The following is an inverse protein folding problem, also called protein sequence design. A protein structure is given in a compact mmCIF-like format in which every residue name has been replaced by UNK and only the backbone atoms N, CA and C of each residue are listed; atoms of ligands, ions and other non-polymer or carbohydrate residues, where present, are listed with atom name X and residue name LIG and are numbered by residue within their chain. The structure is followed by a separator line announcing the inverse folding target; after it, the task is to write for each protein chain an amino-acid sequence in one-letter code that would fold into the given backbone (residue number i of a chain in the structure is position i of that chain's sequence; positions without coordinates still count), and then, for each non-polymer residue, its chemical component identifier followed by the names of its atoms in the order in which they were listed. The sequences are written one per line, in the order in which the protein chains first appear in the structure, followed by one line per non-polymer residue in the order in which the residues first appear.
data_IF_893685683271
#
_entry.id   IF_893685683271
#
_cell.length_a   1.000
_cell.length_b   1.000
_cell.length_c   1.000
_cell.angle_alpha   90.00
_cell.angle_beta   90.00
_cell.angle_gamma   90.00
#
_symmetry.space_group_name_H-M   'P 1'
#
loop_
_entity.id
_entity.type
_entity.pdbx_description
1 polymer ?
#
# COMPACT_ATOMS: atom_id res chain seq x y z
N UNK A 1 17.99 9.08 -10.20
CA UNK A 1 18.21 8.01 -9.14
C UNK A 1 16.73 7.42 -9.40
N UNK A 2 16.24 6.36 -9.70
CA UNK A 2 14.81 6.06 -9.60
C UNK A 2 14.65 5.65 -8.51
N UNK A 3 13.75 6.28 -7.23
CA UNK A 3 13.54 5.44 -5.88
C UNK A 3 12.29 4.02 -5.85
N UNK A 4 12.70 3.30 -5.63
CA UNK A 4 12.09 2.17 -6.29
C UNK A 4 10.97 2.36 -4.98
N UNK A 5 10.10 2.27 -4.65
CA UNK A 5 8.86 2.44 -3.31
C UNK A 5 8.38 1.10 -3.26
N UNK A 6 8.36 0.44 -1.90
CA UNK A 6 7.35 -0.63 -1.99
C UNK A 6 6.38 -0.39 -1.93
N UNK A 7 5.36 -1.15 -2.52
CA UNK A 7 3.97 -1.09 -2.23
C UNK A 7 3.63 -2.45 -2.26
N UNK A 8 2.53 -2.95 -1.45
CA UNK A 8 1.39 -3.55 -1.23
C UNK A 8 0.09 -2.95 -0.77
N UNK A 9 -1.05 -4.12 -1.24
CA UNK A 9 -2.16 -4.26 -0.85
C UNK A 9 -2.84 -5.52 -0.54
N UNK A 10 -3.62 -5.34 0.66
CA UNK A 10 -3.91 -6.37 1.32
C UNK A 10 -5.39 -6.02 1.91
N UNK A 11 -5.92 -7.24 1.26
CA UNK A 11 -7.34 -7.20 1.47
C UNK A 11 -7.53 -8.03 2.70
N UNK A 12 -8.49 -7.00 3.45
CA UNK A 12 -8.85 -7.59 4.94
C UNK A 12 -10.25 -8.11 4.13
N UNK A 13 -10.44 -9.09 5.32
CA UNK A 13 -12.20 -9.46 5.35
C UNK A 13 -12.87 -8.49 5.88
N UNK A 14 -14.31 -8.77 5.82
CA UNK A 14 -15.41 -7.68 5.90
C UNK A 14 -15.17 -8.03 7.43
N UNK A 15 -15.50 -6.49 7.98
CA UNK A 15 -15.67 -6.17 9.46
C UNK A 15 -16.20 -5.18 9.76
N UNK A 16 -16.36 -5.57 11.63
CA UNK A 16 -17.93 -5.04 11.94
C UNK A 16 -18.06 -3.74 12.70
N UNK A 17 -16.46 -3.31 12.91
CA UNK A 17 -16.33 -2.39 13.49
C UNK A 17 -15.47 -1.54 13.03
N UNK A 18 -14.95 -0.24 13.55
CA UNK A 18 -14.51 0.99 13.26
C UNK A 18 -12.95 0.72 12.67
N UNK A 19 -12.22 1.59 11.31
CA UNK A 19 -11.18 1.70 11.20
C UNK A 19 -10.38 2.36 12.05
N UNK A 20 -9.12 2.46 12.33
CA UNK A 20 -8.31 3.19 13.44
C UNK A 20 -7.06 2.40 12.71
N UNK A 21 -5.93 2.93 12.57
CA UNK A 21 -4.70 2.86 13.17
C UNK A 21 -4.04 3.68 14.28
N UNK A 22 -3.83 2.99 15.53
CA UNK A 22 -3.86 3.54 16.81
C UNK A 22 -2.17 4.48 16.41
N UNK A 23 -1.80 5.45 16.97
CA UNK A 23 -0.48 6.20 16.61
C UNK A 23 0.48 5.14 17.53
N UNK A 24 0.51 4.00 18.42
CA UNK A 24 0.81 3.37 19.16
C UNK A 24 2.02 2.50 18.16
N UNK A 25 1.19 2.31 16.56
CA UNK A 25 1.78 1.43 15.51
C UNK A 25 2.40 2.27 14.92
N UNK A 26 2.49 2.90 14.81
CA UNK A 26 3.69 4.01 13.89
C UNK A 26 5.02 3.70 14.33
N UNK A 27 5.16 3.72 15.09
CA UNK A 27 7.30 3.07 15.03
C UNK A 27 7.33 1.20 14.72
N UNK A 28 5.83 1.14 14.93
CA UNK A 28 6.48 -0.59 14.29
C UNK A 28 6.69 -0.43 12.73
N UNK A 29 5.35 -0.32 12.27
CA UNK A 29 5.14 0.43 10.44
C UNK A 29 6.57 1.14 10.46
N UNK A 30 6.95 1.97 11.22
CA UNK A 30 7.92 2.19 10.40
C UNK A 30 9.52 1.52 10.52
N UNK A 31 9.17 0.62 11.20
CA UNK A 31 10.69 -0.49 11.11
C UNK A 31 10.48 -1.42 10.13
N UNK A 32 9.12 -1.53 9.50
CA UNK A 32 9.25 -2.17 8.58
C UNK A 32 9.46 -1.58 7.32
N UNK A 33 9.65 0.20 7.35
CA UNK A 33 10.01 0.60 6.46
C UNK A 33 8.79 1.14 5.71
N UNK A 34 7.76 1.01 6.38
CA UNK A 34 6.17 1.37 5.77
C UNK A 34 6.20 3.10 6.25
N UNK A 35 6.31 4.14 5.36
CA UNK A 35 6.01 5.69 5.46
C UNK A 35 4.28 6.51 5.25
N UNK A 36 3.71 5.01 4.41
CA UNK A 36 2.05 5.67 4.04
C UNK A 36 1.31 4.79 4.11
N UNK A 37 0.21 4.75 4.95
CA UNK A 37 -0.80 3.83 4.80
C UNK A 37 -2.07 4.58 4.49
N UNK A 38 -2.56 4.23 3.83
CA UNK A 38 -4.18 4.25 3.46
C UNK A 38 -4.90 3.05 3.61
N UNK A 39 -6.65 3.35 4.11
CA UNK A 39 -7.35 2.19 4.45
C UNK A 39 -7.98 2.55 2.88
N UNK A 40 -9.11 1.47 2.80
CA UNK A 40 -10.39 1.39 1.54
C UNK A 40 -11.02 0.78 2.11
N UNK A 41 -11.99 0.83 1.60
CA UNK A 41 -13.01 0.00 1.43
C UNK A 41 -14.13 0.12 0.31
N UNK A 42 -14.88 -1.25 -0.27
CA UNK A 42 -15.62 -1.64 -0.99
C UNK A 42 -16.93 -2.20 -0.49
N UNK A 43 -18.06 -2.55 -1.02
CA UNK A 43 -19.29 -3.34 -0.57
C UNK A 43 -18.54 -4.91 -0.13
N UNK A 44 -17.52 -5.26 -0.66
CA UNK A 44 -17.15 -6.53 -0.58
C UNK A 44 -16.04 -6.67 1.27
N UNK A 45 -15.58 -5.45 1.62
CA UNK A 45 -15.13 -5.16 2.24
C UNK A 45 -13.88 -4.38 2.68
N UNK A 46 -12.80 -4.49 3.27
CA UNK A 46 -11.49 -3.27 3.45
C UNK A 46 -10.40 -3.85 2.48
N UNK A 47 -9.69 -2.76 2.28
CA UNK A 47 -8.23 -2.85 1.93
C UNK A 47 -7.43 -1.85 2.80
N UNK A 48 -5.92 -2.38 2.70
CA UNK A 48 -5.49 -1.69 3.22
C UNK A 48 -4.06 -1.57 1.79
N UNK A 49 -3.55 0.18 1.84
CA UNK A 49 -2.40 0.10 0.81
C UNK A 49 -1.11 0.56 1.87
N UNK A 50 -0.07 -0.06 1.58
CA UNK A 50 0.95 0.43 2.42
C UNK A 50 2.17 0.49 1.30
N UNK A 51 2.79 1.91 1.82
CA UNK A 51 3.87 2.29 0.95
C UNK A 51 5.50 2.73 1.68
N UNK A 52 6.39 2.45 0.93
CA UNK A 52 7.55 2.81 2.02
C UNK A 52 9.15 2.37 1.20
N UNK A 53 9.37 3.58 1.15
CA UNK A 53 11.17 3.28 0.16
C UNK A 53 11.85 2.33 1.04
N UNK A 54 11.99 1.91 2.30
CA UNK A 54 12.35 0.27 2.47
C UNK A 54 11.52 -0.73 3.22
N UNK A 55 10.28 -0.09 2.42
CA UNK A 55 9.63 -1.07 2.47
C UNK A 55 9.95 -2.68 1.50
N UNK A 56 9.74 -3.88 2.37
CA UNK A 56 9.58 -5.23 1.65
C UNK A 56 8.26 -5.55 1.27
N UNK A 57 7.60 -5.84 -0.10
CA UNK A 57 6.17 -5.96 -0.08
C UNK A 57 5.85 -7.18 0.13
N UNK A 58 7.04 -8.65 0.40
CA UNK A 58 6.94 -9.66 1.07
C UNK A 58 7.16 -9.31 2.26
N UNK A 59 7.30 -8.90 3.31
CA UNK A 59 6.57 -8.72 4.75
C UNK A 59 5.06 -7.80 4.74
N UNK A 60 4.17 -7.55 3.92
CA UNK A 60 3.32 -7.27 3.86
C UNK A 60 2.26 -7.96 5.09
N UNK A 61 2.64 -8.89 5.57
CA UNK A 61 1.61 -9.40 6.51
C UNK A 61 1.84 -9.48 7.33
N UNK A 62 3.14 -9.26 8.18
CA UNK A 62 3.41 -8.34 8.79
C UNK A 62 2.95 -6.86 9.75
N UNK A 63 2.61 -6.31 8.32
CA UNK A 63 1.72 -5.02 8.85
C UNK A 63 0.06 -5.26 9.18
N UNK A 64 -0.33 -6.93 8.60
CA UNK A 64 -1.50 -7.02 8.98
C UNK A 64 -1.52 -7.13 10.31
N UNK A 65 -0.45 -7.99 11.00
CA UNK A 65 -0.80 -8.66 12.02
C UNK A 65 -0.45 -7.44 13.03
N UNK A 66 -0.07 -6.43 12.86
CA UNK A 66 0.32 -5.22 13.89
C UNK A 66 -0.98 -4.37 13.66
N UNK A 67 -1.87 -4.93 12.40
CA UNK A 67 -3.08 -4.14 12.36
C UNK A 67 -4.21 -5.07 13.22
N UNK A 68 -3.65 -6.25 14.02
CA UNK A 68 -4.50 -6.67 14.32
C UNK A 68 -5.66 -7.56 13.86
N UNK A 69 -5.48 -7.82 12.16
CA UNK A 69 -6.42 -8.27 11.11
C UNK A 69 -5.34 -9.25 10.77
N UNK A 70 -6.23 -10.27 10.16
CA UNK A 70 -6.05 -11.31 9.56
C UNK A 70 -6.42 -11.02 8.15
N UNK A 71 -5.05 -11.32 7.44
CA UNK A 71 -4.93 -10.61 6.05
C UNK A 71 -5.39 -11.97 5.15
N UNK A 72 -6.93 -11.55 4.58
CA UNK A 72 -7.27 -12.96 3.54
C UNK A 72 -6.31 -12.89 1.87
N UNK A 73 -5.48 -11.54 1.65
CA UNK A 73 -4.88 -11.74 0.66
C UNK A 73 -4.01 -10.59 0.25
N UNK A 74 -2.42 -11.13 0.27
CA UNK A 74 -1.99 -9.84 -0.48
C UNK A 74 -1.87 -9.66 -1.79
N UNK A 75 -2.15 -8.49 -2.29
CA UNK A 75 -1.75 -8.14 -3.60
C UNK A 75 -0.50 -7.82 -3.95
N UNK A 76 0.23 -8.00 -5.31
CA UNK A 76 1.89 -7.72 -5.36
C UNK A 76 1.30 -6.96 -6.45
N UNK A 77 2.17 -5.79 -6.86
CA UNK A 77 2.27 -4.81 -8.68
C UNK A 77 3.08 -6.11 -8.98
N UNK A 78 2.00 -6.50 -9.79
CA UNK A 78 2.83 -7.25 -10.82
C UNK A 78 3.34 -6.66 -12.61
N UNK A 79 2.69 -5.25 -12.37
CA UNK A 79 3.17 -4.35 -13.30
C UNK A 79 3.17 -2.68 -12.64
N UNK A 80 4.44 -2.42 -12.78
CA UNK A 80 4.24 -0.49 -12.55
C UNK A 80 4.48 0.36 -13.85
N UNK A 81 3.44 0.91 -14.46
CA UNK A 81 3.93 1.56 -15.86
C UNK A 81 3.36 2.91 -15.20
N UNK A 82 3.96 3.90 -15.38
CA UNK A 82 3.89 5.64 -15.39
C UNK A 82 3.21 5.83 -16.60
N UNK A 83 2.62 6.65 -16.73
CA UNK A 83 1.17 7.35 -17.84
C UNK A 83 1.73 8.44 -17.92
N UNK A 84 2.77 9.00 -19.01
CA UNK A 84 2.95 10.31 -19.34
C UNK A 84 2.11 10.51 -20.78
N UNK A 85 1.11 12.03 -20.57
CA UNK A 85 0.74 12.47 -21.66
C UNK A 85 1.86 14.11 -22.22
N UNK A 86 2.60 13.24 -23.10
CA UNK A 86 3.61 14.24 -23.83
C UNK A 86 2.65 15.05 -24.35
N UNK A 87 1.94 16.16 -25.05
CA UNK A 87 1.85 16.52 -25.93
C UNK A 87 2.66 16.74 -26.81
N UNK A 88 2.45 16.33 -28.18
CA UNK A 88 3.53 16.15 -29.36
C UNK A 88 4.53 17.41 -29.63
N UNK A 89 5.38 17.18 -29.61
CA UNK A 89 6.86 18.31 -30.01
C UNK A 89 5.91 19.10 -31.03
N UNK A 90 6.93 19.77 -31.00
CA UNK A 90 6.79 21.19 -32.15
C UNK A 90 6.67 20.18 -33.96
N UNK A 91 6.03 20.62 -34.57
CA UNK A 91 5.97 19.78 -36.11
C UNK A 91 7.05 20.66 -36.32
N UNK A 92 7.90 20.85 -36.87
CA UNK A 92 9.11 21.96 -37.25
C UNK A 92 8.80 21.75 -38.57
N UNK A 93 8.44 22.90 -38.77
CA UNK A 93 8.17 23.19 -40.49
C UNK A 93 9.06 23.80 -41.11
#
# INVERSE_FOLDING_TARGET
MEVNVGVAVLLLGAHDGEIGVSPALAPALGRLGVTHVQFVSDERGFGVIVEGWAFDPDSAGEVADLLGRATQRVLRPLLDVAISDEPGGPVHA
#
